data_IF_339204013503
#
_entry.id   IF_339204013503
#
_cell.length_a   1.000
_cell.length_b   1.000
_cell.length_c   1.000
_cell.angle_alpha   90.00
_cell.angle_beta   90.00
_cell.angle_gamma   90.00
#
_symmetry.space_group_name_H-M   'P 1'
#
loop_
_entity.id
_entity.type
_entity.pdbx_description
1 polymer ?
#
# COMPACT_ATOMS: atom_id res chain seq x y z
N UNK A 1 -49.61 3.85 -32.12
CA UNK A 1 -48.99 5.29 -31.49
C UNK A 1 -49.27 5.88 -30.29
N UNK A 2 -48.25 5.51 -29.21
CA UNK A 2 -48.58 6.39 -28.05
C UNK A 2 -47.19 7.56 -28.15
N UNK A 3 -48.11 8.83 -27.80
CA UNK A 3 -47.51 10.23 -27.64
C UNK A 3 -47.09 10.06 -26.67
N UNK A 4 -45.25 9.98 -26.49
CA UNK A 4 -43.96 10.46 -25.97
C UNK A 4 -44.53 12.05 -25.05
N UNK A 5 -45.12 12.24 -23.70
CA UNK A 5 -45.03 13.06 -22.67
C UNK A 5 -43.76 13.30 -22.71
N UNK A 6 -43.05 14.48 -23.23
CA UNK A 6 -41.87 15.59 -23.04
C UNK A 6 -42.13 16.26 -21.62
N UNK A 7 -41.10 15.40 -20.54
CA UNK A 7 -41.20 16.79 -19.73
C UNK A 7 -40.56 17.73 -19.45
N UNK A 8 -40.95 19.13 -18.88
CA UNK A 8 -40.71 20.39 -19.13
C UNK A 8 -39.30 20.94 -19.06
N UNK A 9 -38.54 21.96 -19.72
CA UNK A 9 -37.48 22.38 -19.12
C UNK A 9 -37.00 22.88 -17.97
N UNK A 10 -38.03 23.00 -17.00
CA UNK A 10 -38.24 23.76 -15.70
C UNK A 10 -37.99 22.43 -15.08
N UNK A 11 -38.10 21.32 -14.78
CA UNK A 11 -38.11 20.47 -14.06
C UNK A 11 -36.45 20.34 -13.59
N UNK A 12 -35.25 20.38 -15.12
CA UNK A 12 -33.96 20.16 -14.95
C UNK A 12 -33.46 21.44 -15.04
N UNK A 13 -34.30 22.55 -14.49
CA UNK A 13 -33.25 23.93 -14.21
C UNK A 13 -33.16 23.87 -12.50
N UNK A 14 -34.88 23.29 -11.85
CA UNK A 14 -34.98 23.19 -10.71
C UNK A 14 -33.93 22.55 -10.00
N UNK A 15 -33.93 21.13 -10.60
CA UNK A 15 -32.88 20.42 -10.00
C UNK A 15 -31.47 20.66 -9.73
N UNK A 16 -30.97 21.29 -11.07
CA UNK A 16 -30.16 21.91 -11.22
C UNK A 16 -29.76 23.43 -9.89
N UNK A 17 -30.54 23.91 -9.51
CA UNK A 17 -30.88 24.93 -8.66
C UNK A 17 -30.72 24.65 -7.30
N UNK A 18 -31.58 23.16 -7.09
CA UNK A 18 -31.71 22.39 -5.46
C UNK A 18 -29.71 22.01 -5.64
N UNK A 19 -29.29 21.16 -6.50
CA UNK A 19 -27.91 20.65 -5.88
C UNK A 19 -27.25 21.64 -6.04
N UNK A 20 -26.87 23.08 -6.45
CA UNK A 20 -26.02 24.39 -6.37
C UNK A 20 -26.30 24.81 -5.00
N UNK A 21 -27.65 25.09 -4.72
CA UNK A 21 -27.97 25.47 -3.38
C UNK A 21 -27.32 24.21 -2.38
N UNK A 22 -26.95 23.37 -2.26
CA UNK A 22 -27.09 21.87 -1.68
C UNK A 22 -25.69 21.81 -1.07
N UNK A 23 -24.52 22.26 -2.47
CA UNK A 23 -23.01 22.64 -2.07
C UNK A 23 -22.91 23.76 -1.73
N UNK A 24 -23.53 24.66 -2.17
CA UNK A 24 -23.32 25.87 -1.29
C UNK A 24 -23.47 25.64 0.14
N UNK A 25 -24.97 25.11 0.55
CA UNK A 25 -24.81 24.83 1.89
C UNK A 25 -23.75 23.98 2.76
N UNK A 26 -23.53 23.10 2.15
CA UNK A 26 -22.78 22.12 2.59
C UNK A 26 -20.85 22.80 3.08
N UNK A 27 -21.05 23.71 1.80
CA UNK A 27 -19.55 24.44 1.72
C UNK A 27 -19.17 25.66 2.78
N UNK A 28 -20.61 26.56 2.72
CA UNK A 28 -20.91 27.30 4.34
C UNK A 28 -21.53 26.53 5.44
N UNK A 29 -21.04 25.07 5.80
CA UNK A 29 -21.32 24.82 6.97
C UNK A 29 -20.48 24.56 7.73
N UNK A 30 -20.43 25.85 8.82
CA UNK A 30 -19.04 26.28 9.48
C UNK A 30 -19.28 23.91 10.49
N UNK A 31 -18.07 23.72 10.40
CA UNK A 31 -18.18 22.46 11.77
C UNK A 31 -18.32 22.69 12.93
N UNK A 32 -19.51 22.40 13.74
CA UNK A 32 -20.02 22.50 15.14
C UNK A 32 -18.57 22.63 15.97
N UNK A 33 -18.15 24.08 16.74
CA UNK A 33 -17.26 23.79 17.31
C UNK A 33 -17.90 23.08 18.87
N UNK A 34 -17.63 21.78 19.03
CA UNK A 34 -17.57 20.66 20.14
C UNK A 34 -17.84 19.30 18.98
N UNK A 35 -17.15 18.44 19.22
CA UNK A 35 -17.87 17.33 19.03
C UNK A 35 -19.13 16.31 19.88
N UNK A 36 -19.96 16.70 19.43
CA UNK A 36 -21.32 15.82 19.94
C UNK A 36 -20.91 14.59 19.50
N UNK A 37 -21.60 14.06 19.91
CA UNK A 37 -21.28 12.60 19.58
C UNK A 37 -20.60 12.41 18.29
N UNK A 38 -19.15 11.74 18.19
CA UNK A 38 -18.43 11.72 17.32
C UNK A 38 -19.39 11.26 16.61
N UNK A 39 -20.17 9.59 16.78
CA UNK A 39 -21.08 9.10 15.77
C UNK A 39 -22.08 9.61 15.44
N UNK A 40 -22.38 10.61 15.95
CA UNK A 40 -23.96 11.61 14.82
C UNK A 40 -22.68 12.21 13.73
N UNK A 41 -21.51 12.54 14.10
CA UNK A 41 -20.71 12.87 12.56
C UNK A 41 -20.47 11.73 11.52
N UNK A 42 -20.29 10.88 11.84
CA UNK A 42 -20.79 9.34 11.10
C UNK A 42 -21.82 9.10 10.03
N UNK A 43 -23.00 9.40 10.78
CA UNK A 43 -24.00 9.18 10.34
C UNK A 43 -24.97 10.32 9.82
N UNK A 44 -24.17 11.70 9.42
CA UNK A 44 -24.33 12.83 8.86
C UNK A 44 -23.54 12.35 7.65
N UNK A 45 -22.35 12.39 7.64
CA UNK A 45 -21.39 11.46 6.37
C UNK A 45 -22.02 10.53 5.78
N UNK A 46 -22.81 9.72 6.22
CA UNK A 46 -23.12 8.44 5.72
C UNK A 46 -24.54 8.76 4.58
N UNK A 47 -25.10 10.11 5.45
CA UNK A 47 -26.55 10.29 4.77
C UNK A 47 -26.14 11.26 3.55
N UNK A 48 -24.78 12.00 3.83
CA UNK A 48 -24.52 12.88 2.74
C UNK A 48 -23.92 12.10 1.61
N UNK A 49 -23.58 11.03 1.81
CA UNK A 49 -22.95 10.20 0.50
C UNK A 49 -24.25 9.71 0.22
N UNK A 50 -25.23 9.59 0.90
CA UNK A 50 -26.36 8.86 -0.15
C UNK A 50 -27.19 9.90 -0.92
N UNK A 51 -27.37 10.87 -0.16
CA UNK A 51 -27.63 11.74 -0.72
C UNK A 51 -27.28 12.73 -2.27
N UNK A 52 -25.94 12.70 -1.92
CA UNK A 52 -24.77 13.08 -3.19
C UNK A 52 -24.88 11.86 -4.34
N UNK A 53 -25.32 10.52 -3.77
CA UNK A 53 -25.07 9.26 -5.00
C UNK A 53 -26.40 9.04 -5.53
N UNK A 54 -27.39 9.35 -5.03
CA UNK A 54 -28.59 9.26 -5.59
C UNK A 54 -28.77 10.46 -6.97
N UNK A 55 -28.58 11.99 -6.29
CA UNK A 55 -28.49 13.14 -6.99
C UNK A 55 -27.65 12.65 -8.19
N UNK A 56 -26.48 12.18 -8.38
CA UNK A 56 -25.99 11.79 -9.15
C UNK A 56 -26.49 10.89 -10.18
N UNK A 57 -26.81 9.98 -9.66
CA UNK A 57 -27.70 9.20 -10.75
C UNK A 57 -28.85 9.93 -11.49
N UNK A 58 -29.58 10.67 -10.82
CA UNK A 58 -30.63 11.60 -11.31
C UNK A 58 -30.12 12.45 -12.19
N UNK A 59 -28.64 13.48 -12.04
CA UNK A 59 -28.08 14.43 -12.88
C UNK A 59 -28.01 13.24 -14.57
N UNK A 60 -27.38 12.22 -13.95
CA UNK A 60 -26.96 10.89 -15.07
C UNK A 60 -28.25 10.65 -16.09
N UNK A 61 -29.35 10.18 -15.20
CA UNK A 61 -30.51 10.46 -16.29
C UNK A 61 -31.13 11.00 -17.12
N UNK A 62 -31.16 12.50 -16.82
CA UNK A 62 -31.53 13.63 -17.27
C UNK A 62 -30.84 14.34 -18.20
N UNK A 63 -29.29 14.19 -18.02
CA UNK A 63 -27.99 14.87 -18.73
C UNK A 63 -27.83 13.53 -19.89
N UNK A 64 -27.65 14.40 -21.13
CA UNK A 64 -26.82 13.46 -21.97
C UNK A 64 -25.84 12.89 -21.45
N UNK A 65 -25.32 11.84 -22.54
CA UNK A 65 -23.38 11.60 -21.94
C UNK A 65 -22.70 12.49 -22.21
N UNK A 66 -22.47 13.38 -23.11
CA UNK A 66 -21.77 14.33 -23.23
C UNK A 66 -21.88 15.14 -22.76
N UNK A 67 -23.24 15.59 -21.69
CA UNK A 67 -23.02 17.18 -21.04
C UNK A 67 -22.69 16.33 -19.67
N UNK A 68 -23.49 15.57 -19.11
CA UNK A 68 -22.90 14.39 -17.80
C UNK A 68 -21.11 14.88 -17.84
N UNK A 69 -20.27 14.03 -19.07
CA UNK A 69 -19.18 13.91 -18.85
C UNK A 69 -18.24 15.46 -18.65
N UNK A 70 -18.97 16.24 -19.33
CA UNK A 70 -18.25 17.70 -19.40
C UNK A 70 -18.33 18.61 -17.99
N UNK A 71 -19.54 18.13 -17.31
CA UNK A 71 -19.88 18.47 -16.07
C UNK A 71 -18.51 17.66 -14.77
N UNK A 72 -18.75 16.35 -15.10
CA UNK A 72 -17.43 15.19 -14.25
C UNK A 72 -16.02 16.42 -14.67
N UNK A 73 -15.67 16.44 -16.30
CA UNK A 73 -14.81 17.36 -15.90
C UNK A 73 -14.57 18.70 -15.37
N UNK A 74 -15.73 19.45 -15.13
CA UNK A 74 -15.60 20.66 -14.95
C UNK A 74 -15.04 20.55 -12.95
N UNK A 75 -15.75 19.59 -12.37
CA UNK A 75 -15.61 19.39 -10.83
C UNK A 75 -13.85 18.34 -11.02
N UNK A 76 -13.27 18.59 -11.97
CA UNK A 76 -12.16 17.37 -12.16
C UNK A 76 -12.34 16.28 -11.72
N UNK A 77 -13.02 15.36 -12.38
CA UNK A 77 -13.71 14.17 -11.77
C UNK A 77 -13.09 13.61 -13.27
N UNK A 78 -12.85 12.47 -13.18
CA UNK A 78 -12.21 11.22 -14.44
C UNK A 78 -13.35 9.97 -14.27
N UNK A 79 -12.92 9.14 -13.12
CA UNK A 79 -14.21 7.97 -12.92
C UNK A 79 -14.65 7.97 -11.17
N UNK A 80 -14.49 9.06 -10.60
CA UNK A 80 -14.82 9.16 -9.25
C UNK A 80 -16.15 9.19 -9.09
N UNK A 81 -17.46 9.40 -10.29
CA UNK A 81 -18.76 8.99 -10.13
C UNK A 81 -19.35 7.48 -9.65
N UNK A 82 -18.35 6.65 -10.10
CA UNK A 82 -18.71 5.18 -10.50
C UNK A 82 -19.30 4.55 -9.13
N UNK A 83 -18.24 4.55 -7.96
CA UNK A 83 -18.46 3.98 -7.13
C UNK A 83 -20.04 4.80 -6.12
N UNK A 84 -20.58 5.80 -6.34
CA UNK A 84 -21.64 6.59 -6.04
C UNK A 84 -22.65 5.83 -7.04
N UNK A 85 -22.55 6.06 -8.26
CA UNK A 85 -23.97 5.72 -8.95
C UNK A 85 -24.23 3.95 -8.32
N UNK A 86 -23.29 3.49 -8.29
CA UNK A 86 -23.38 2.16 -7.79
C UNK A 86 -24.13 2.06 -6.44
N UNK A 87 -23.81 2.89 -5.61
CA UNK A 87 -24.34 3.20 -4.14
C UNK A 87 -25.90 3.89 -4.53
N UNK A 88 -26.39 4.41 -5.69
CA UNK A 88 -27.70 4.78 -5.88
C UNK A 88 -28.43 4.02 -6.52
N UNK A 89 -27.62 2.85 -7.45
CA UNK A 89 -28.52 1.77 -7.91
C UNK A 89 -29.25 0.70 -6.96
N UNK A 90 -27.87 0.13 -6.27
CA UNK A 90 -28.20 -0.80 -4.76
C UNK A 90 -29.35 -0.51 -3.96
N UNK A 91 -29.10 1.25 -3.44
CA UNK A 91 -29.82 1.66 -2.18
C UNK A 91 -30.91 2.66 -3.02
N UNK A 92 -31.63 2.40 -4.11
CA UNK A 92 -32.46 3.36 -4.47
C UNK A 92 -33.75 3.15 -3.70
N UNK A 93 -34.38 1.97 -3.31
CA UNK A 93 -35.41 1.81 -2.60
C UNK A 93 -35.46 2.39 -1.06
N UNK A 94 -34.47 2.69 -0.21
CA UNK A 94 -33.93 3.22 0.72
C UNK A 94 -33.82 4.59 1.13
N UNK A 95 -34.70 5.35 1.90
CA UNK A 95 -34.27 6.72 1.96
C UNK A 95 -33.04 6.52 2.71
N UNK A 96 -32.31 8.11 2.31
CA UNK A 96 -31.04 8.41 2.97
C UNK A 96 -30.93 8.15 4.68
N UNK A 97 -31.48 8.42 5.26
CA UNK A 97 -32.22 8.41 6.69
C UNK A 97 -31.93 7.11 7.06
N UNK A 98 -32.74 6.35 6.53
CA UNK A 98 -33.20 4.61 7.03
C UNK A 98 -31.10 4.09 7.05
N UNK A 99 -30.51 4.42 6.37
CA UNK A 99 -29.20 3.72 6.43
C UNK A 99 -27.90 4.80 6.88
N UNK A 100 -28.32 6.00 7.60
CA UNK A 100 -27.69 6.82 7.89
C UNK A 100 -26.40 6.32 9.46
N UNK A 101 -27.38 5.15 10.00
CA UNK A 101 -26.49 4.14 10.96
C UNK A 101 -25.46 3.43 10.80
N UNK A 102 -25.33 3.12 8.74
CA UNK A 102 -24.45 2.08 8.58
C UNK A 102 -22.70 2.83 7.99
N UNK A 103 -21.78 2.51 8.52
CA UNK A 103 -20.59 3.07 8.43
C UNK A 103 -20.33 3.17 6.46
N UNK A 104 -20.06 4.18 6.01
CA UNK A 104 -19.64 4.54 4.42
C UNK A 104 -18.92 3.36 3.84
N UNK A 105 -18.17 2.88 4.71
CA UNK A 105 -17.21 2.33 3.63
C UNK A 105 -18.00 0.58 4.10
N UNK A 106 -18.67 0.62 4.89
CA UNK A 106 -19.62 -0.92 4.46
C UNK A 106 -21.16 -0.86 3.58
N UNK A 107 -21.22 0.29 3.48
CA UNK A 107 -22.57 0.77 2.16
C UNK A 107 -21.56 0.76 0.78
N UNK A 108 -20.17 1.30 0.43
CA UNK A 108 -19.62 0.58 -0.66
C UNK A 108 -19.22 -0.91 -0.55
N UNK A 109 -18.86 -1.40 0.20
CA UNK A 109 -18.32 -2.57 0.24
C UNK A 109 -20.16 -3.65 -0.04
N UNK A 110 -21.06 -3.27 -0.03
CA UNK A 110 -22.22 -3.91 -0.49
C UNK A 110 -22.74 -3.51 -2.08
N UNK A 111 -22.50 -2.00 -2.01
CA UNK A 111 -22.39 -1.38 -3.45
C UNK A 111 -21.52 -2.03 -4.37
N UNK A 112 -20.30 -2.17 -4.11
CA UNK A 112 -19.63 -2.82 -5.07
C UNK A 112 -19.57 -4.22 -5.45
N UNK A 113 -20.78 -4.98 -4.58
CA UNK A 113 -20.49 -6.69 -4.78
C UNK A 113 -22.13 -6.82 -4.74
N UNK A 114 -22.72 -6.50 -5.71
CA UNK A 114 -24.35 -6.06 -5.32
C UNK A 114 -25.00 -8.04 -5.86
N UNK A 115 -24.40 -8.74 -6.23
CA UNK A 115 -24.54 -10.27 -6.77
C UNK A 115 -24.27 -11.08 -5.26
N UNK A 116 -23.27 -10.69 -4.45
CA UNK A 116 -22.51 -11.35 -3.43
C UNK A 116 -23.46 -11.05 -2.06
N UNK A 117 -23.84 -9.87 -2.11
CA UNK A 117 -25.13 -9.45 -0.99
C UNK A 117 -26.34 -9.05 -1.03
N UNK A 118 -26.68 -9.56 -2.62
CA UNK A 118 -28.20 -9.39 -2.61
C UNK A 118 -29.36 -9.83 -1.81
N UNK A 119 -28.67 -10.84 -1.41
CA UNK A 119 -29.95 -11.33 -0.25
C UNK A 119 -29.83 -10.56 1.36
N UNK A 120 -28.83 -10.02 1.48
CA UNK A 120 -28.51 -8.93 2.55
C UNK A 120 -29.24 -7.89 1.90
N UNK A 121 -28.85 -6.76 1.30
CA UNK A 121 -29.92 -5.77 0.43
C UNK A 121 -31.09 -6.48 0.57
N UNK A 122 -31.72 -7.20 0.23
CA UNK A 122 -33.36 -7.32 0.60
C UNK A 122 -33.90 -7.56 2.18
N UNK A 123 -33.21 -8.43 2.85
CA UNK A 123 -33.38 -8.70 4.08
C UNK A 123 -33.54 -7.41 4.90
N UNK A 124 -32.15 -6.11 4.29
CA UNK A 124 -32.51 -4.95 4.83
C UNK A 124 -33.56 -4.01 4.52
N UNK A 125 -34.11 -4.13 3.27
CA UNK A 125 -35.16 -3.45 2.85
C UNK A 125 -37.08 -3.90 4.07
N UNK A 126 -36.94 -5.58 4.69
CA UNK A 126 -37.72 -5.81 5.56
C UNK A 126 -37.27 -5.32 6.93
N UNK A 127 -36.12 -5.00 7.20
CA UNK A 127 -35.59 -4.51 8.89
C UNK A 127 -36.10 -3.34 9.40
N UNK A 128 -36.69 -3.44 10.23
CA UNK A 128 -37.46 -1.89 11.12
C UNK A 128 -36.31 -0.99 11.46
N UNK A 129 -35.36 -1.51 12.38
CA UNK A 129 -34.21 -0.73 12.31
C UNK A 129 -32.67 -1.57 11.81
N UNK A 130 -32.27 0.10 10.53
CA UNK A 130 -31.30 -0.64 9.98
C UNK A 130 -29.52 -0.10 10.84
N UNK A 131 -29.02 -0.59 11.09
CA UNK A 131 -27.88 -0.81 12.09
C UNK A 131 -26.57 -0.73 11.54
N UNK A 132 -25.32 -0.60 11.72
CA UNK A 132 -24.15 -1.19 11.43
C UNK A 132 -24.45 -2.90 11.78
N UNK A 133 -24.43 -2.97 13.37
CA UNK A 133 -24.72 -4.45 13.47
C UNK A 133 -25.44 -5.13 13.10
N UNK A 134 -27.13 -4.82 12.96
CA UNK A 134 -27.99 -5.64 11.81
C UNK A 134 -27.20 -6.07 10.51
N UNK A 135 -26.63 -5.36 10.02
CA UNK A 135 -25.70 -5.34 8.53
C UNK A 135 -24.51 -6.26 8.78
N UNK A 136 -24.16 -6.48 9.87
CA UNK A 136 -22.79 -7.00 10.30
C UNK A 136 -23.16 -8.72 10.05
N UNK A 137 -24.52 -8.94 11.57
CA UNK A 137 -25.18 -9.98 11.36
C UNK A 137 -25.90 -10.72 9.71
N UNK A 138 -26.09 -9.92 9.49
CA UNK A 138 -26.49 -10.51 7.82
C UNK A 138 -25.73 -11.04 7.27
N UNK A 139 -24.47 -10.45 6.94
CA UNK A 139 -23.53 -10.57 6.27
C UNK A 139 -23.25 -11.69 6.77
N UNK A 140 -22.98 -11.89 8.08
CA UNK A 140 -22.34 -13.42 9.01
C UNK A 140 -23.31 -14.49 9.06
N UNK A 141 -24.41 -14.47 8.32
CA UNK A 141 -25.69 -15.36 8.45
C UNK A 141 -25.45 -15.89 7.50
N UNK A 142 -24.71 -14.98 5.96
CA UNK A 142 -24.35 -15.93 4.76
C UNK A 142 -23.10 -16.70 4.24
N UNK A 143 -22.52 -16.02 5.44
CA UNK A 143 -21.41 -17.42 5.25
C UNK A 143 -21.39 -18.83 5.67
N UNK A 144 -21.22 -19.47 4.69
CA UNK A 144 -21.35 -20.88 4.97
C UNK A 144 -20.79 -21.15 6.57
N UNK A 145 -21.18 -21.96 7.78
CA UNK A 145 -20.46 -22.55 8.93
C UNK A 145 -19.20 -22.89 8.07
N UNK A 146 -18.21 -21.48 8.54
CA UNK A 146 -16.92 -22.31 8.33
C UNK A 146 -16.37 -23.63 8.98
N UNK A 147 -16.38 -24.24 8.11
CA UNK A 147 -16.29 -25.65 8.65
C UNK A 147 -14.87 -25.59 8.82
N UNK A 148 -14.05 -25.88 10.27
CA UNK A 148 -12.76 -25.87 10.71
C UNK A 148 -12.34 -27.33 9.78
N UNK A 149 -11.92 -26.45 8.13
CA UNK A 149 -11.22 -27.94 7.98
C UNK A 149 -9.77 -28.38 8.72
N UNK A 150 -9.95 -29.33 9.49
CA UNK A 150 -9.15 -30.35 9.73
C UNK A 150 -8.09 -30.66 8.72
N UNK A 151 -8.07 -29.77 7.87
CA UNK A 151 -7.22 -30.69 6.71
C UNK A 151 -5.83 -30.62 7.51
N UNK A 152 -5.55 -32.17 7.68
CA UNK A 152 -3.97 -32.53 8.11
C UNK A 152 -3.30 -31.35 8.14
N UNK A 153 -2.12 -30.87 8.96
CA UNK A 153 -1.39 -29.79 8.46
C UNK A 153 -0.67 -30.18 7.20
N UNK A 154 0.04 -29.61 6.24
CA UNK A 154 0.49 -30.07 4.56
C UNK A 154 1.55 -29.18 5.37
N UNK A 155 2.71 -29.76 5.44
CA UNK A 155 4.05 -29.23 5.44
C UNK A 155 5.14 -28.40 3.82
N UNK A 156 3.40 -28.62 3.05
CA UNK A 156 3.95 -28.45 1.69
C UNK A 156 3.79 -26.86 1.06
N UNK A 157 4.13 -25.90 0.97
CA UNK A 157 4.08 -24.72 -0.30
C UNK A 157 4.21 -24.68 -1.40
N UNK A 158 3.96 -23.58 -2.05
CA UNK A 158 4.43 -23.65 -3.47
C UNK A 158 4.72 -21.68 -3.79
N UNK A 159 6.06 -21.98 -4.55
CA UNK A 159 6.72 -20.90 -4.76
C UNK A 159 5.61 -20.00 -6.01
N UNK A 160 5.77 -18.78 -6.17
CA UNK A 160 4.88 -17.79 -7.68
C UNK A 160 5.63 -18.98 -8.49
N UNK A 161 6.61 -19.47 -8.58
CA UNK A 161 6.73 -20.61 -10.13
C UNK A 161 6.55 -21.65 -9.99
N UNK A 162 5.42 -22.48 -9.15
CA UNK A 162 5.03 -22.92 -9.20
C UNK A 162 5.75 -24.72 -8.41
N UNK A 163 7.04 -23.99 -7.82
CA UNK A 163 7.51 -25.50 -7.58
C UNK A 163 7.23 -25.16 -6.08
N UNK A 164 7.84 -26.70 -5.75
CA UNK A 164 7.41 -27.14 -4.16
C UNK A 164 8.30 -26.75 -3.83
N UNK A 165 8.04 -26.18 -2.11
CA UNK A 165 9.12 -26.11 -1.26
C UNK A 165 8.13 -26.60 0.37
N UNK A 166 9.18 -27.63 1.11
CA UNK A 166 8.54 -27.40 2.55
C UNK A 166 8.78 -26.44 3.75
N UNK A 167 7.81 -26.00 4.17
CA UNK A 167 8.07 -25.11 5.21
C UNK A 167 7.62 -25.46 6.71
N UNK A 168 8.50 -25.83 7.40
CA UNK A 168 8.13 -26.54 8.96
C UNK A 168 7.69 -25.75 10.06
N UNK A 169 6.61 -25.96 10.21
CA UNK A 169 6.03 -24.40 11.70
C UNK A 169 7.21 -24.43 12.57
N UNK A 170 7.04 -23.01 13.57
CA UNK A 170 7.97 -23.23 14.43
C UNK A 170 8.07 -24.43 15.81
N UNK A 171 8.95 -24.79 15.90
CA UNK A 171 8.71 -25.97 17.21
C UNK A 171 8.92 -25.53 18.46
N UNK A 172 7.98 -25.60 19.23
CA UNK A 172 8.08 -25.41 20.49
C UNK A 172 8.14 -26.25 21.35
N UNK A 173 9.51 -26.19 21.87
CA UNK A 173 9.81 -27.87 23.20
C UNK A 173 10.41 -26.92 23.78
N UNK A 174 9.71 -27.25 25.34
CA UNK A 174 10.19 -26.72 26.71
C UNK A 174 11.67 -26.76 26.93
N UNK A 175 12.15 -28.01 26.57
CA UNK A 175 13.45 -28.00 26.84
C UNK A 175 14.57 -27.68 25.43
N UNK A 176 13.81 -27.09 24.74
CA UNK A 176 14.52 -26.54 24.13
C UNK A 176 16.06 -27.91 22.48
N UNK A 177 15.34 -28.83 22.72
CA UNK A 177 16.72 -30.47 22.56
C UNK A 177 16.52 -30.02 21.07
N UNK A 178 15.78 -30.21 20.36
CA UNK A 178 15.51 -30.11 18.99
C UNK A 178 16.23 -28.43 18.62
N UNK A 179 16.59 -27.52 18.99
CA UNK A 179 17.15 -26.20 18.15
C UNK A 179 18.29 -26.37 18.70
N UNK A 180 18.76 -26.65 19.70
CA UNK A 180 20.23 -26.40 20.40
C UNK A 180 21.06 -27.64 19.74
N UNK A 181 20.33 -28.99 19.43
CA UNK A 181 21.07 -29.76 19.13
C UNK A 181 21.57 -29.73 18.30
N UNK A 182 20.12 -29.01 16.73
CA UNK A 182 20.12 -28.82 15.69
C UNK A 182 21.76 -27.73 15.21
N UNK A 183 21.39 -26.69 15.77
CA UNK A 183 22.36 -25.50 15.77
C UNK A 183 23.97 -25.93 15.80
N UNK A 184 23.98 -26.89 17.33
CA UNK A 184 25.33 -27.65 17.36
C UNK A 184 26.28 -28.47 16.15
N UNK A 185 24.90 -28.78 15.42
CA UNK A 185 25.59 -29.68 14.36
C UNK A 185 26.03 -29.06 12.94
N UNK A 186 24.79 -27.81 13.28
CA UNK A 186 25.26 -26.66 12.09
C UNK A 186 26.76 -26.31 12.32
N UNK A 187 27.34 -25.85 13.97
CA UNK A 187 28.39 -24.98 14.20
C UNK A 187 29.79 -26.09 14.43
N UNK A 188 29.68 -26.84 14.70
CA UNK A 188 30.60 -27.96 15.00
C UNK A 188 30.83 -28.86 13.37
N UNK A 189 30.16 -29.62 12.77
CA UNK A 189 30.06 -30.21 12.00
C UNK A 189 30.37 -29.32 10.84
N UNK A 190 29.84 -28.32 10.35
CA UNK A 190 29.87 -27.24 9.24
C UNK A 190 28.70 -27.61 8.28
N UNK A 191 27.64 -28.04 8.62
CA UNK A 191 26.57 -28.95 8.10
C UNK A 191 25.06 -27.87 7.88
N UNK A 192 25.14 -27.76 6.74
CA UNK A 192 23.81 -26.54 6.48
C UNK A 192 22.55 -27.42 7.27
N UNK A 193 21.47 -26.68 8.02
CA UNK A 193 20.42 -27.39 8.92
C UNK A 193 19.31 -28.37 8.02
N UNK A 194 18.96 -27.60 6.23
CA UNK A 194 18.67 -28.49 5.29
C UNK A 194 19.14 -30.21 4.89
N UNK A 195 20.82 -29.93 4.91
CA UNK A 195 21.59 -31.34 5.43
C UNK A 195 21.25 -32.46 6.24
N UNK A 196 20.81 -32.07 7.57
CA UNK A 196 21.15 -32.12 8.89
C UNK A 196 19.48 -32.84 8.83
N UNK A 197 18.66 -32.18 8.18
CA UNK A 197 17.18 -32.65 8.73
C UNK A 197 16.85 -33.83 7.64
N UNK A 198 17.96 -33.65 6.48
CA UNK A 198 17.77 -34.78 5.31
C UNK A 198 18.63 -36.09 5.62
N UNK A 199 19.81 -35.98 6.74
CA UNK A 199 20.08 -36.94 7.00
C UNK A 199 19.31 -37.97 8.32
N UNK A 200 18.86 -37.22 9.14
CA UNK A 200 18.02 -37.04 10.25
C UNK A 200 16.46 -38.19 9.42
N UNK A 201 16.12 -37.82 8.64
CA UNK A 201 14.66 -38.22 7.84
C UNK A 201 15.52 -39.72 7.06
N UNK A 202 16.02 -40.05 6.39
CA UNK A 202 17.21 -40.93 6.13
C UNK A 202 17.06 -42.13 7.55
N UNK A 203 17.65 -41.79 8.12
CA UNK A 203 18.25 -42.51 9.37
C UNK A 203 16.77 -42.96 9.99
N UNK A 204 15.75 -42.20 9.97
CA UNK A 204 14.23 -42.23 10.51
C UNK A 204 13.79 -43.36 9.54
N UNK A 205 13.52 -43.17 7.98
CA UNK A 205 13.55 -44.37 7.16
C UNK A 205 14.21 -45.55 7.26
N UNK A 206 15.68 -45.75 7.49
CA UNK A 206 15.81 -47.03 8.05
C UNK A 206 15.61 -47.66 8.61
N UNK A 207 15.55 -46.69 10.12
CA UNK A 207 14.95 -47.74 11.02
C UNK A 207 13.37 -48.23 10.96
N UNK A 208 12.50 -47.12 10.53
CA UNK A 208 11.15 -47.79 10.40
C UNK A 208 11.08 -48.93 9.03
N UNK A 209 12.07 -49.28 7.94
CA UNK A 209 12.06 -50.17 7.65
C UNK A 209 12.89 -51.00 7.96
N UNK A 210 13.57 -51.06 9.32
CA UNK A 210 14.21 -52.43 9.76
C UNK A 210 15.43 -52.82 9.48
N UNK A 211 15.88 -51.48 8.62
CA UNK A 211 17.46 -51.44 8.37
C UNK A 211 18.65 -51.36 9.16
N UNK A 212 17.78 -50.54 10.29
CA UNK A 212 18.38 -50.22 11.87
C UNK A 212 17.96 -51.16 12.63
N UNK A 213 18.46 -51.98 13.39
CA UNK A 213 18.01 -52.46 14.72
C UNK A 213 18.63 -51.84 15.79
N UNK A 214 17.75 -51.28 17.03
CA UNK A 214 18.48 -50.82 17.92
C UNK A 214 18.98 -52.05 18.95
N UNK A 215 20.16 -52.46 18.80
CA UNK A 215 21.19 -52.98 19.68
C UNK A 215 20.75 -52.31 21.29
N UNK A 216 20.01 -53.48 21.87
CA UNK A 216 20.01 -52.93 22.91
C UNK A 216 20.86 -53.81 23.93
N UNK A 217 22.27 -52.64 24.04
CA UNK A 217 23.47 -53.34 25.20
C UNK A 217 22.82 -54.43 26.37
N UNK A 218 22.56 -55.39 26.12
CA UNK A 218 23.03 -56.24 27.71
C UNK A 218 23.93 -56.01 27.99
N UNK A 219 23.99 -55.96 29.81
CA UNK A 219 25.47 -55.28 29.88
C UNK A 219 26.79 -56.31 29.41
N UNK A 220 27.76 -55.43 29.39
CA UNK A 220 29.52 -56.24 29.64
C UNK A 220 29.30 -57.16 30.98
N UNK A 221 29.07 -58.77 30.72
CA UNK A 221 29.52 -59.24 31.19
C UNK A 221 30.91 -59.35 30.58
N UNK A 222 31.86 -59.20 31.34
CA UNK A 222 32.90 -59.32 30.53
C UNK A 222 33.82 -60.81 30.04
N UNK A 223 34.59 -60.88 28.78
CA UNK A 223 35.02 -62.20 28.21
C UNK A 223 35.84 -61.11 27.15
N UNK A 224 36.99 -60.98 27.20
CA UNK A 224 38.30 -60.40 26.45
C UNK A 224 38.13 -61.96 25.59
N UNK A 225 37.53 -61.82 24.40
CA UNK A 225 38.16 -62.46 23.55
C UNK A 225 39.33 -61.95 22.53
N UNK A 226 40.25 -61.91 22.85
CA UNK A 226 41.51 -61.79 22.02
C UNK A 226 41.48 -62.39 20.48
N UNK A 227 41.53 -61.73 18.98
CA UNK A 227 42.18 -62.33 17.85
C UNK A 227 42.84 -61.17 17.35
N UNK A 228 44.21 -62.02 17.70
CA UNK A 228 45.35 -61.54 17.03
C UNK A 228 45.44 -61.31 15.37
N UNK A 229 45.36 -60.49 14.56
CA UNK A 229 46.35 -60.05 13.37
C UNK A 229 47.15 -60.71 12.33
N UNK A 230 47.30 -60.25 11.21
CA UNK A 230 48.17 -60.58 10.10
C UNK A 230 47.52 -61.41 8.91
N UNK A 231 47.72 -61.46 7.70
CA UNK A 231 48.40 -60.50 6.94
C UNK A 231 48.27 -60.53 5.25
N UNK A 232 48.47 -59.66 4.81
CA UNK A 232 49.14 -59.56 3.37
C UNK A 232 48.13 -59.84 2.07
N UNK A 233 47.99 -59.02 1.02
CA UNK A 233 48.80 -58.62 -0.08
C UNK A 233 47.73 -57.53 -1.21
N UNK A 234 48.09 -56.86 -2.22
CA UNK A 234 48.92 -56.05 -2.39
C UNK A 234 48.21 -55.22 -4.17
N UNK A 235 48.88 -54.55 -4.23
CA UNK A 235 48.90 -53.53 -5.24
C UNK A 235 47.95 -52.89 -6.03
N UNK A 236 47.96 -51.46 -5.93
CA UNK A 236 47.92 -50.59 -6.85
C UNK A 236 46.86 -50.24 -7.61
N UNK A 237 46.42 -48.78 -7.23
CA UNK A 237 47.15 -47.95 -7.93
C UNK A 237 46.80 -46.14 -7.62
N UNK A 238 47.63 -45.44 -7.41
CA UNK A 238 47.60 -43.93 -7.05
C UNK A 238 47.35 -43.09 -8.26
N UNK A 239 46.14 -42.75 -7.90
CA UNK A 239 46.03 -41.00 -8.85
C UNK A 239 46.03 -40.20 -7.76
N UNK A 240 47.19 -39.49 -7.69
CA UNK A 240 46.87 -37.69 -7.40
C UNK A 240 46.38 -37.22 -8.44
N UNK A 241 45.69 -36.15 -8.49
CA UNK A 241 45.46 -34.91 -9.17
C UNK A 241 44.37 -34.00 -8.26
N UNK A 242 44.91 -32.74 -7.87
CA UNK A 242 43.83 -31.71 -7.40
C UNK A 242 43.18 -30.86 -7.75
N UNK A 243 41.97 -30.88 -7.86
CA UNK A 243 40.93 -29.86 -7.90
C UNK A 243 41.28 -28.62 -7.32
N UNK A 244 42.30 -27.66 -8.05
CA UNK A 244 42.36 -26.37 -8.00
C UNK A 244 41.65 -25.79 -8.75
N UNK A 245 39.82 -25.07 -8.46
CA UNK A 245 39.46 -24.61 -9.01
C UNK A 245 38.61 -22.92 -8.39
N UNK A 246 39.44 -22.29 -7.79
CA UNK A 246 38.93 -20.81 -7.51
C UNK A 246 38.41 -20.31 -8.86
N UNK A 247 36.83 -20.06 -8.65
CA UNK A 247 36.14 -19.02 -9.46
C UNK A 247 35.56 -17.99 -8.67
N UNK A 248 35.83 -16.91 -9.10
CA UNK A 248 35.85 -15.88 -8.63
C UNK A 248 34.33 -15.58 -9.38
N UNK A 249 33.65 -14.63 -8.64
CA UNK A 249 32.24 -14.37 -9.04
C UNK A 249 32.45 -12.74 -9.83
N UNK A 250 33.10 -12.14 -10.69
CA UNK A 250 31.95 -11.00 -10.89
C UNK A 250 31.37 -11.07 -12.14
N UNK A 251 29.75 -10.77 -11.67
CA UNK A 251 28.51 -10.43 -13.12
C UNK A 251 28.82 -9.74 -14.28
N UNK A 252 29.51 -10.01 -15.20
CA UNK A 252 29.08 -9.49 -16.76
C UNK A 252 27.35 -9.28 -16.83
N UNK A 253 27.03 -8.75 -17.45
CA UNK A 253 26.45 -7.88 -18.19
C UNK A 253 25.57 -8.37 -19.19
N UNK A 254 24.63 -7.61 -19.84
CA UNK A 254 23.90 -8.04 -21.46
C UNK A 254 23.51 -9.41 -21.97
N UNK A 255 22.36 -9.60 -22.54
CA UNK A 255 21.70 -8.54 -23.32
C UNK A 255 20.27 -9.69 -23.78
N UNK A 256 19.27 -8.63 -24.06
CA UNK A 256 18.03 -8.41 -24.81
C UNK A 256 18.02 -9.66 -25.99
N UNK A 257 16.60 -10.27 -26.02
CA UNK A 257 16.40 -10.26 -27.77
C UNK A 257 14.80 -10.39 -27.58
N UNK A 258 14.09 -9.11 -27.99
CA UNK A 258 12.96 -8.44 -28.24
C UNK A 258 13.01 -8.21 -30.18
N UNK A 259 12.59 -8.76 -31.29
CA UNK A 259 12.87 -8.48 -32.47
C UNK A 259 11.41 -8.11 -32.67
N UNK A 260 10.95 -7.21 -33.29
CA UNK A 260 10.33 -6.60 -34.72
C UNK A 260 9.65 -5.37 -34.73
N UNK A 261 9.97 -4.40 -35.27
CA UNK A 261 10.08 -3.53 -36.75
C UNK A 261 8.12 -3.30 -36.74
N UNK A 262 8.18 -1.73 -37.19
CA UNK A 262 8.66 -1.05 -37.67
C UNK A 262 7.21 0.02 -37.85
N UNK A 263 7.40 1.77 -38.25
CA UNK A 263 8.36 2.58 -38.98
C UNK A 263 8.62 4.12 -37.89
N UNK A 264 9.38 4.91 -39.07
CA UNK A 264 10.14 5.42 -38.35
C UNK A 264 9.33 7.17 -38.60
N UNK A 265 9.17 8.24 -37.53
CA UNK A 265 9.90 9.44 -37.80
C UNK A 265 11.17 9.74 -36.99
N UNK A 266 12.22 9.99 -37.08
CA UNK A 266 13.50 10.56 -36.96
C UNK A 266 13.24 11.98 -37.01
N UNK A 267 13.66 12.33 -36.06
CA UNK A 267 14.36 14.28 -36.63
C UNK A 267 15.16 14.28 -34.76
N UNK A 268 16.59 13.77 -34.68
CA UNK A 268 17.47 15.07 -34.57
C UNK A 268 17.79 15.49 -33.01
N UNK A 269 18.75 15.08 -32.08
CA UNK A 269 19.33 15.18 -31.56
C UNK A 269 19.44 16.64 -30.21
N UNK A 270 20.15 16.53 -29.11
CA UNK A 270 21.82 15.77 -28.50
C UNK A 270 21.99 15.32 -27.57
N UNK A 271 22.77 14.44 -27.17
CA UNK A 271 24.03 14.38 -26.13
C UNK A 271 23.57 14.78 -24.93
N UNK A 272 22.87 14.48 -23.81
CA UNK A 272 23.52 14.99 -22.64
C UNK A 272 24.48 13.56 -22.23
N UNK A 273 25.67 13.32 -21.83
CA UNK A 273 26.31 13.11 -20.95
C UNK A 273 25.84 12.26 -19.55
N UNK A 274 26.55 11.39 -18.89
CA UNK A 274 25.57 11.16 -17.90
C UNK A 274 25.94 11.99 -16.30
N UNK A 275 25.42 13.39 -16.18
CA UNK A 275 25.23 14.17 -15.35
C UNK A 275 24.83 13.39 -14.02
N UNK A 276 25.86 13.85 -12.61
CA UNK A 276 25.37 13.04 -11.59
C UNK A 276 24.21 13.98 -11.11
N UNK A 277 23.18 13.22 -10.36
CA UNK A 277 21.93 13.75 -9.98
C UNK A 277 21.98 15.03 -9.47
N UNK A 278 22.94 15.21 -8.68
CA UNK A 278 23.50 16.44 -7.68
C UNK A 278 23.91 17.67 -8.73
N UNK A 279 24.61 17.69 -9.79
CA UNK A 279 24.59 18.25 -10.80
C UNK A 279 23.62 19.16 -11.46
N UNK A 280 22.76 17.58 -12.34
CA UNK A 280 21.52 18.35 -12.45
C UNK A 280 20.42 19.54 -11.90
N UNK A 281 20.89 19.06 -10.20
CA UNK A 281 20.00 19.86 -9.68
C UNK A 281 20.71 21.42 -9.22
N UNK A 282 21.80 21.27 -9.05
CA UNK A 282 23.12 22.53 -9.43
C UNK A 282 22.87 23.51 -10.76
N UNK A 283 22.54 23.07 -11.71
CA UNK A 283 22.17 23.18 -12.86
C UNK A 283 20.86 24.02 -12.77
N UNK A 284 19.98 23.19 -12.33
CA UNK A 284 18.99 23.83 -12.26
C UNK A 284 18.15 24.96 -11.51
N UNK A 285 18.77 25.17 -10.23
CA UNK A 285 18.95 26.31 -9.42
C UNK A 285 19.51 27.24 -9.77
N UNK A 286 20.22 26.95 -10.55
CA UNK A 286 21.55 28.12 -11.46
C UNK A 286 20.83 28.87 -12.78
N UNK A 287 20.09 27.77 -13.15
CA UNK A 287 19.65 28.63 -14.56
C UNK A 287 18.18 28.62 -14.45
N UNK A 288 17.14 28.39 -13.34
CA UNK A 288 15.99 28.24 -13.38
C UNK A 288 15.29 30.05 -13.15
N UNK A 289 14.54 29.64 -14.33
CA UNK A 289 13.82 31.77 -14.52
C UNK A 289 12.41 31.68 -13.34
N UNK A 290 12.24 30.78 -12.79
CA UNK A 290 10.95 30.85 -11.71
C UNK A 290 10.80 29.80 -10.38
N UNK A 291 9.79 29.71 -9.87
CA UNK A 291 10.07 29.01 -8.22
C UNK A 291 9.48 27.27 -8.73
N UNK A 292 8.86 27.56 -9.65
CA UNK A 292 8.43 26.16 -10.51
C UNK A 292 9.20 25.00 -10.85
N UNK A 293 9.83 25.77 -11.44
CA UNK A 293 11.08 24.59 -11.90
C UNK A 293 12.22 24.45 -11.11
N UNK A 294 12.24 24.97 -9.73
CA UNK A 294 13.07 25.35 -8.59
C UNK A 294 12.44 23.71 -8.05
N UNK A 295 10.77 24.18 -7.46
CA UNK A 295 10.58 23.25 -6.94
C UNK A 295 10.22 21.67 -7.31
N UNK A 296 9.63 21.59 -8.62
CA UNK A 296 9.79 20.34 -9.79
C UNK A 296 10.91 19.39 -9.34
N UNK A 297 12.16 20.21 -9.73
CA UNK A 297 13.59 19.84 -9.55
C UNK A 297 13.68 19.19 -7.91
N UNK A 298 13.62 19.72 -6.85
CA UNK A 298 14.15 19.52 -5.89
C UNK A 298 12.68 18.87 -5.00
N UNK A 299 11.65 18.10 -5.57
CA UNK A 299 10.65 17.11 -5.54
C UNK A 299 11.13 15.84 -6.35
N UNK A 300 11.75 15.80 -6.96
CA UNK A 300 12.30 14.63 -7.88
C UNK A 300 13.77 14.27 -7.29
N UNK A 301 14.74 15.22 -6.92
CA UNK A 301 15.87 15.21 -6.10
C UNK A 301 15.68 15.63 -4.78
N UNK A 302 14.68 15.37 -4.05
CA UNK A 302 14.62 15.72 -2.60
C UNK A 302 15.67 15.12 -1.57
N UNK A 303 16.66 13.83 -1.88
CA UNK A 303 17.58 13.65 -0.94
C UNK A 303 19.16 14.47 -1.16
N UNK A 304 19.28 15.07 -2.87
CA UNK A 304 20.13 15.77 -2.88
C UNK A 304 20.36 17.20 -2.87
N UNK A 305 18.99 18.14 -2.10
CA UNK A 305 18.73 18.82 -1.78
C UNK A 305 19.90 19.76 -0.85
N UNK A 306 20.37 19.23 0.23
CA UNK A 306 21.46 19.99 0.70
C UNK A 306 22.48 20.00 0.17
N UNK A 307 23.22 19.24 -0.43
CA UNK A 307 24.46 19.62 -1.36
C UNK A 307 24.55 20.30 -2.34
N UNK A 308 23.33 20.08 -3.02
CA UNK A 308 23.14 20.70 -4.14
C UNK A 308 23.30 22.65 -3.83
N UNK A 309 22.29 22.54 -2.36
CA UNK A 309 22.33 24.01 -2.23
C UNK A 309 23.63 24.37 -1.29
N UNK A 310 24.77 23.76 -0.77
CA UNK A 310 25.80 24.11 -0.12
C UNK A 310 26.48 24.59 -1.23
N UNK A 311 26.81 24.06 -2.62
CA UNK A 311 27.45 24.03 -4.10
C UNK A 311 27.29 25.66 -4.49
N UNK A 312 25.95 25.78 -4.00
CA UNK A 312 25.93 27.42 -4.56
C UNK A 312 26.69 28.37 -4.23
N UNK A 313 26.89 29.45 -5.20
CA UNK A 313 27.58 30.65 -4.71
C UNK A 313 26.10 31.73 -3.41
N UNK A 314 27.05 32.25 -3.02
CA UNK A 314 25.93 33.35 -2.02
C UNK A 314 24.94 34.33 -3.12
N UNK A 315 25.85 34.17 -4.55
CA UNK A 315 24.72 35.56 -5.33
C UNK A 315 23.78 34.39 -5.83
N UNK A 316 23.85 33.25 -6.43
CA UNK A 316 22.95 32.27 -6.55
C UNK A 316 21.72 32.07 -5.74
N UNK A 317 22.29 31.94 -4.26
CA UNK A 317 21.57 31.95 -3.26
C UNK A 317 20.59 32.99 -3.14
N UNK A 318 21.12 34.28 -3.03
CA UNK A 318 20.20 35.06 -3.18
C UNK A 318 19.17 35.05 -4.35
N UNK A 319 19.88 34.93 -5.43
CA UNK A 319 18.23 34.90 -7.02
C UNK A 319 17.64 33.83 -6.15
N UNK A 320 17.86 32.62 -6.20
CA UNK A 320 16.58 31.51 -5.38
C UNK A 320 15.91 32.00 -4.51
N UNK A 321 16.63 32.94 -3.57
CA UNK A 321 15.96 33.56 -2.32
C UNK A 321 14.53 34.41 -2.96
N UNK A 322 15.26 35.19 -3.98
CA UNK A 322 14.62 36.23 -4.66
C UNK A 322 12.74 35.49 -5.07
N UNK A 323 13.20 34.40 -6.05
CA UNK A 323 12.34 33.64 -6.49
C UNK A 323 11.36 32.92 -5.67
N UNK A 324 11.82 32.84 -4.56
CA UNK A 324 10.79 31.84 -3.65
C UNK A 324 9.78 32.81 -3.28
N UNK A 325 8.25 32.33 -3.58
CA UNK A 325 7.20 32.58 -2.81
C UNK A 325 6.90 33.51 -1.48
N UNK A 326 6.37 33.93 -1.35
CA UNK A 326 6.33 34.62 0.07
C UNK A 326 5.97 34.10 0.91
N UNK A 327 4.94 33.09 0.84
CA UNK A 327 4.38 31.98 1.43
C UNK A 327 5.64 31.21 2.32
N UNK A 328 6.58 30.70 1.39
CA UNK A 328 7.50 30.15 1.85
C UNK A 328 8.68 31.04 2.50
N UNK A 329 8.97 31.85 2.27
CA UNK A 329 9.58 32.81 3.16
C UNK A 329 9.18 33.22 4.73
N UNK A 330 7.68 33.11 4.35
CA UNK A 330 6.59 32.86 5.93
C UNK A 330 7.18 31.21 6.76
N UNK A 331 7.08 30.59 6.04
CA UNK A 331 7.19 29.39 6.61
C UNK A 331 8.73 28.82 6.83
N UNK A 332 9.48 29.12 6.19
CA UNK A 332 11.20 29.15 6.34
C UNK A 332 11.57 30.24 7.56
N UNK A 333 11.14 31.34 7.63
CA UNK A 333 11.06 31.99 9.17
C UNK A 333 10.41 31.57 10.46
N UNK A 334 9.16 30.51 10.12
CA UNK A 334 8.47 29.80 11.05
C UNK A 334 9.43 28.61 11.63
N UNK A 335 9.80 28.03 10.33
CA UNK A 335 11.27 26.57 10.58
C UNK A 335 12.08 27.18 11.72
N UNK A 336 12.78 28.42 10.87
CA UNK A 336 14.08 28.99 11.80
C UNK A 336 13.84 29.82 13.08
N UNK A 337 12.46 30.07 13.60
CA UNK A 337 11.89 30.43 14.54
C UNK A 337 11.32 28.76 15.78
N UNK A 338 11.85 27.91 14.82
CA UNK A 338 11.48 26.56 15.96
C UNK A 338 10.04 26.40 16.27
N UNK A 339 9.11 27.17 15.60
CA UNK A 339 8.03 26.70 15.38
C UNK A 339 7.21 26.00 14.37
N UNK A 340 7.89 25.68 13.58
CA UNK A 340 7.38 24.00 13.01
C UNK A 340 8.84 23.13 12.91
N UNK A 341 8.26 21.73 12.59
CA UNK A 341 9.66 21.11 12.77
C UNK A 341 10.23 21.18 10.90
N UNK A 342 8.86 20.58 10.01
CA UNK A 342 9.04 20.71 8.78
C UNK A 342 7.96 21.28 7.60
N UNK A 343 8.27 22.00 6.62
CA UNK A 343 7.13 22.09 5.85
C UNK A 343 7.45 21.72 4.52
N UNK A 344 6.38 20.84 3.61
CA UNK A 344 6.42 20.45 2.17
C UNK A 344 5.64 21.28 1.24
N UNK A 345 5.99 21.95 0.60
CA UNK A 345 4.70 22.10 -0.59
C UNK A 345 3.76 21.41 -1.55
N UNK A 346 2.47 21.11 -1.36
CA UNK A 346 1.71 19.89 -1.84
C UNK A 346 1.36 20.35 -3.37
N UNK A 347 0.77 21.14 -3.80
CA UNK A 347 0.81 22.07 -4.74
C UNK A 347 0.92 23.47 -4.31
N UNK A 348 0.83 24.30 -5.73
CA UNK A 348 0.88 25.71 -5.29
C UNK A 348 0.21 26.05 -4.52
N UNK A 349 0.57 27.37 -3.75
CA UNK A 349 -0.19 28.04 -2.59
C UNK A 349 -1.35 26.61 -1.80
N UNK A 350 -0.48 25.60 -1.36
CA UNK A 350 -0.95 25.00 -0.54
C UNK A 350 -0.21 23.33 0.39
N UNK A 351 0.28 23.73 1.27
CA UNK A 351 1.29 23.31 2.38
C UNK A 351 1.08 22.28 3.07
N UNK A 352 1.91 21.44 3.69
CA UNK A 352 1.55 20.28 4.80
C UNK A 352 2.92 20.72 5.83
N UNK A 353 2.46 21.45 6.64
CA UNK A 353 3.11 21.71 7.74
C UNK A 353 3.18 20.46 9.21
N UNK A 354 4.65 20.30 9.81
CA UNK A 354 4.81 19.83 10.92
C UNK A 354 4.97 20.46 12.10
N UNK A 355 4.36 21.02 13.08
CA UNK A 355 4.41 21.56 14.02
C UNK A 355 5.44 20.44 15.14
N UNK A 356 5.70 21.88 16.06
CA UNK A 356 6.83 20.85 17.76
C UNK A 356 5.75 20.22 18.21
N UNK A 357 5.64 18.84 18.63
CA UNK A 357 4.66 18.54 19.45
C UNK A 357 3.66 17.54 18.70
N UNK A 358 3.46 17.87 17.49
CA UNK A 358 2.02 16.85 17.12
C UNK A 358 2.72 16.32 15.89
N UNK A 359 2.23 14.64 16.12
CA UNK A 359 3.08 13.43 15.51
C UNK A 359 1.72 13.66 13.37
N UNK A 360 1.27 14.12 13.43
CA UNK A 360 0.35 14.48 12.33
C UNK A 360 0.55 15.90 11.73
N UNK A 361 0.85 16.01 10.38
CA UNK A 361 0.99 16.93 9.55
C UNK A 361 0.11 17.49 9.17
N UNK A 362 -0.33 19.02 9.40
CA UNK A 362 -1.76 19.48 9.11
C UNK A 362 -1.74 20.55 7.50
N UNK A 363 -2.62 20.50 7.15
CA UNK A 363 -2.52 20.95 5.54
C UNK A 363 -3.11 22.28 5.46
N UNK A 364 -2.18 23.11 5.08
CA UNK A 364 -2.08 24.92 5.23
C UNK A 364 -2.52 25.15 4.02
N UNK A 365 -3.39 26.44 3.41
CA UNK A 365 -3.13 26.36 2.33
C UNK A 365 -3.02 28.45 2.53
N UNK A 366 -2.32 28.52 1.33
CA UNK A 366 -1.39 30.15 1.47
C UNK A 366 -2.95 30.90 1.69
N UNK A 367 -4.06 31.24 1.68
CA UNK A 367 -5.05 31.97 2.08
C UNK A 367 -5.07 31.54 3.56
N UNK A 368 -5.21 30.72 4.07
CA UNK A 368 -5.12 30.57 6.08
C UNK A 368 -3.51 30.71 6.61
N UNK A 369 -2.61 31.30 5.64
CA UNK A 369 -1.34 30.81 6.20
C UNK A 369 -0.47 31.74 6.72
N UNK A 370 -1.28 33.10 7.00
CA UNK A 370 -1.21 34.31 8.05
C UNK A 370 -1.97 33.88 9.15
N UNK A 371 -3.07 33.44 8.92
CA UNK A 371 -3.65 33.02 10.79
C UNK A 371 -3.25 31.86 11.07
N UNK A 372 -2.21 31.15 10.46
CA UNK A 372 -2.15 29.50 10.83
C UNK A 372 -0.20 30.18 11.31
N UNK A 373 -0.06 31.43 11.06
CA UNK A 373 1.59 31.38 11.59
C UNK A 373 1.31 32.25 12.94
N UNK A 374 -0.15 32.97 12.91
CA UNK A 374 -0.57 33.62 14.10
C UNK A 374 -0.92 32.72 15.64
N UNK A 375 -1.36 32.02 14.63
CA UNK A 375 -1.63 30.76 15.79
C UNK A 375 -0.67 30.41 16.96
N UNK A 376 0.48 30.14 15.68
CA UNK A 376 1.92 29.37 16.33
C UNK A 376 2.97 30.24 17.06
N UNK A 377 2.29 31.48 16.71
CA UNK A 377 3.20 32.35 17.98
C UNK A 377 2.28 32.60 19.20
N UNK A 378 1.22 32.32 19.13
CA UNK A 378 0.58 32.16 20.65
C UNK A 378 -1.04 33.04 19.95
N UNK A 379 -1.77 32.29 20.47
CA UNK A 379 -3.49 32.29 20.70
C UNK A 379 -4.06 31.20 20.41
N UNK A 380 -4.20 30.50 21.39
CA UNK A 380 -4.53 28.96 21.12
C UNK A 380 -4.53 28.14 22.81
#
# INVERSE_FOLDING_TARGET
>A
MPQLQAFTPNEQILAQREFNQYIFAQANAIAPETPGDSFDTLAQATQNILTHAMMLAQQKEHLSKREYKKRLLQYGWKNEDRPYLKVAEVFKHFSSQDLAQIEPATLFRLANNPKKYQSVINQLLSSPEITQQTVRDLIAQQQPPKESKQELPSIWRRTKNGRRYCQIPPIHESDERTGTTLQKMIDEEGLTAQRVVAEAIALRQAYMEGRLVLVENSKPSGEEVWVEDFNTNANTEVSKENTVGEWTFEPELEKDNFTKDCDAIVELQPDRCTQSPVELLIETLQNANTWEQIRVAVAVLKDYKQEAWMALTPVEKKRVRGLMPIEVKKLSRAKKAGLIVDFQELREGVYQVRRMGNVLAEVVSSSRLDTFVAQLRGNG
#
